data_IF_172282252490
#
_entry.id   IF_172282252490
#
_cell.length_a   1.000
_cell.length_b   1.000
_cell.length_c   1.000
_cell.angle_alpha   90.00
_cell.angle_beta   90.00
_cell.angle_gamma   90.00
#
_symmetry.space_group_name_H-M   'P 1'
#
loop_
_entity.id
_entity.type
_entity.pdbx_description
1 polymer ?
#
# COMPACT_ATOMS: atom_id res chain seq x y z
N UNK A 1 -23.15 9.45 36.02
CA UNK A 1 -23.31 9.75 34.87
C UNK A 1 -22.74 8.69 33.69
N UNK A 2 -22.87 7.99 33.11
CA UNK A 2 -22.27 6.82 32.22
C UNK A 2 -22.46 7.51 30.97
N UNK A 3 -21.74 8.20 30.10
CA UNK A 3 -22.01 8.42 28.45
C UNK A 3 -21.28 7.71 27.72
N UNK A 4 -22.88 6.94 27.08
CA UNK A 4 -22.96 6.22 26.38
C UNK A 4 -22.78 6.83 25.12
N UNK A 5 -20.58 6.31 24.76
CA UNK A 5 -20.56 6.33 23.34
C UNK A 5 -21.40 6.05 22.61
N UNK A 6 -22.31 6.29 21.78
CA UNK A 6 -23.13 5.87 20.84
C UNK A 6 -22.22 5.60 19.41
N UNK A 7 -22.05 4.15 19.13
CA UNK A 7 -21.29 3.76 17.78
C UNK A 7 -22.44 3.95 17.16
N UNK A 8 -22.17 4.57 16.51
CA UNK A 8 -23.16 5.49 14.92
C UNK A 8 -22.71 4.19 13.87
N UNK A 9 -23.21 2.75 13.92
CA UNK A 9 -23.34 2.29 12.57
C UNK A 9 -23.49 2.78 11.52
N UNK A 10 -23.17 3.78 10.99
CA UNK A 10 -23.60 4.32 9.93
C UNK A 10 -23.82 3.17 8.75
N UNK A 11 -24.87 3.23 8.15
CA UNK A 11 -24.72 2.08 7.41
C UNK A 11 -24.16 2.52 6.03
N UNK A 12 -23.74 1.42 5.74
CA UNK A 12 -22.46 1.54 3.91
C UNK A 12 -23.43 2.55 2.71
N UNK A 13 -24.86 2.37 3.02
CA UNK A 13 -25.60 3.13 1.96
C UNK A 13 -25.60 4.45 1.83
N UNK A 14 -25.46 5.11 3.35
CA UNK A 14 -24.97 6.46 3.31
C UNK A 14 -23.55 7.32 3.26
N UNK A 15 -22.62 6.26 2.56
CA UNK A 15 -21.56 6.92 2.30
C UNK A 15 -21.49 7.45 0.83
N UNK A 16 -21.40 8.95 0.46
CA UNK A 16 -21.31 9.34 -0.81
C UNK A 16 -20.55 9.03 -1.85
N UNK A 17 -21.28 8.30 -2.68
CA UNK A 17 -21.05 7.60 -3.68
C UNK A 17 -19.00 8.42 -3.86
N UNK A 18 -18.56 7.54 -3.60
CA UNK A 18 -16.94 8.28 -4.47
C UNK A 18 -16.75 8.41 -5.85
N UNK A 19 -15.65 9.80 -5.60
CA UNK A 19 -16.06 10.66 -6.99
C UNK A 19 -15.25 10.16 -7.95
N UNK A 20 -14.22 8.59 -7.53
CA UNK A 20 -13.99 7.67 -8.66
C UNK A 20 -14.93 6.38 -9.26
N UNK A 21 -16.07 6.11 -8.20
CA UNK A 21 -16.67 5.37 -8.88
C UNK A 21 -18.10 5.34 -8.84
N UNK A 22 -18.20 6.32 -10.29
CA UNK A 22 -20.47 6.51 -10.62
C UNK A 22 -21.33 5.40 -10.08
N UNK A 23 -20.53 4.40 -10.57
CA UNK A 23 -21.74 3.45 -10.43
C UNK A 23 -21.44 2.63 -8.56
N UNK A 24 -20.64 2.62 -7.63
CA UNK A 24 -20.70 2.50 -6.18
C UNK A 24 -20.17 1.27 -6.16
N UNK A 25 -18.92 0.56 -6.44
CA UNK A 25 -18.74 -0.71 -6.42
C UNK A 25 -17.44 -0.65 -5.52
N UNK A 26 -16.65 -1.21 -4.90
CA UNK A 26 -15.86 -0.92 -3.57
C UNK A 26 -14.70 -0.69 -4.15
N UNK A 27 -14.02 0.30 -3.96
CA UNK A 27 -12.22 0.88 -4.17
C UNK A 27 -12.01 0.99 -2.71
N UNK A 28 -10.53 -0.21 -3.26
CA UNK A 28 -9.65 0.12 -1.92
C UNK A 28 -8.84 1.32 -1.62
N UNK A 29 -8.76 2.31 -2.65
CA UNK A 29 -8.60 3.57 -2.41
C UNK A 29 -9.59 4.27 -1.86
N UNK A 30 -10.66 4.15 -1.91
CA UNK A 30 -11.79 5.39 -1.46
C UNK A 30 -11.91 4.49 0.41
N UNK A 31 -12.39 3.02 0.26
CA UNK A 31 -12.09 2.33 1.63
C UNK A 31 -10.36 3.34 2.32
N UNK A 32 -9.47 3.39 1.56
CA UNK A 32 -8.50 3.87 2.50
C UNK A 32 -8.63 5.20 2.87
N UNK A 33 -9.18 6.38 2.29
CA UNK A 33 -9.78 7.28 2.08
C UNK A 33 -10.85 7.57 3.20
N UNK A 34 -12.00 6.57 3.41
CA UNK A 34 -12.84 6.43 4.30
C UNK A 34 -12.33 6.21 5.31
N UNK A 35 -11.67 5.62 5.63
CA UNK A 35 -10.81 5.56 6.89
C UNK A 35 -9.56 6.40 7.33
N UNK A 36 -9.21 7.41 6.21
CA UNK A 36 -8.51 8.30 6.62
C UNK A 36 -6.76 7.05 7.04
N UNK A 37 -6.81 6.14 6.07
CA UNK A 37 -5.33 5.82 5.52
C UNK A 37 -5.24 6.18 4.48
N UNK A 38 -3.89 6.03 4.45
CA UNK A 38 -2.38 6.13 3.22
C UNK A 38 -3.28 5.05 2.50
N UNK A 39 -3.44 5.32 0.77
CA UNK A 39 -3.65 4.13 0.15
C UNK A 39 -2.82 3.26 -0.36
N UNK A 40 -1.40 3.83 -0.18
CA UNK A 40 -0.32 2.68 -0.32
C UNK A 40 -0.10 2.09 0.88
N UNK A 41 -0.47 2.14 1.97
CA UNK A 41 -0.67 1.49 3.22
C UNK A 41 -1.39 0.49 2.96
N UNK A 42 -2.91 0.71 2.57
CA UNK A 42 -3.50 -0.33 2.43
C UNK A 42 -3.74 -1.40 1.50
N UNK A 43 -3.20 -0.71 0.30
CA UNK A 43 -2.08 -1.21 -0.45
C UNK A 43 -0.96 -2.15 -0.53
N UNK A 44 -0.22 -2.23 0.54
CA UNK A 44 0.99 -3.13 1.13
C UNK A 44 0.23 -3.65 2.08
N UNK A 45 -1.06 -3.86 2.80
CA UNK A 45 -1.60 -4.90 3.90
C UNK A 45 -2.17 -6.11 2.71
N UNK A 46 -2.44 -5.71 2.06
CA UNK A 46 -3.23 -6.68 1.16
C UNK A 46 -2.53 -7.42 -0.25
N UNK A 47 -1.27 -6.90 0.24
CA UNK A 47 -0.28 -7.89 -0.94
C UNK A 47 1.00 -7.99 -0.36
N UNK A 48 1.49 -9.63 -0.94
CA UNK A 48 2.89 -10.36 -0.28
C UNK A 48 3.47 -8.79 0.41
N UNK A 49 4.07 -9.31 1.93
CA UNK A 49 4.70 -7.81 2.40
C UNK A 49 6.78 -8.02 1.70
N UNK A 50 6.79 -8.64 1.48
CA UNK A 50 8.05 -8.56 0.77
C UNK A 50 8.00 -8.03 -0.85
N UNK A 51 7.11 -7.63 -1.15
CA UNK A 51 6.90 -6.76 -2.32
C UNK A 51 7.09 -5.42 -1.67
N UNK A 52 6.11 -5.18 -0.99
CA UNK A 52 6.36 -3.51 -0.59
C UNK A 52 7.82 -3.26 0.44
N UNK A 53 7.68 -4.48 1.30
CA UNK A 53 9.38 -3.76 2.12
C UNK A 53 9.91 -4.62 2.07
N UNK A 54 11.32 -4.36 3.03
CA UNK A 54 12.20 -4.79 2.90
C UNK A 54 12.71 -5.80 3.85
N UNK A 55 11.90 -6.66 3.10
CA UNK A 55 12.09 -8.42 3.87
C UNK A 55 12.31 -9.03 2.81
N UNK A 56 13.15 -10.26 3.47
CA UNK A 56 13.44 -11.38 2.69
C UNK A 56 12.26 -12.19 2.22
N UNK A 57 12.56 -12.53 0.79
CA UNK A 57 11.70 -13.65 0.68
C UNK A 57 11.64 -14.14 -1.10
N UNK A 58 11.10 -14.91 -1.52
CA UNK A 58 11.14 -15.86 -2.78
C UNK A 58 10.48 -14.58 -3.98
N UNK A 59 11.51 -14.09 -4.65
CA UNK A 59 11.61 -14.15 -5.96
C UNK A 59 11.50 -15.42 -7.36
N UNK A 60 10.63 -14.78 -8.29
CA UNK A 60 10.66 -15.70 -9.12
C UNK A 60 11.89 -15.16 -10.44
N UNK A 61 13.17 -15.86 -11.16
CA UNK A 61 14.07 -15.38 -11.94
C UNK A 61 13.22 -14.33 -13.36
N UNK A 62 11.90 -14.95 -13.33
CA UNK A 62 11.07 -13.96 -14.61
C UNK A 62 10.90 -12.68 -13.99
N UNK A 63 10.91 -12.49 -12.83
CA UNK A 63 10.87 -10.71 -12.18
C UNK A 63 11.56 -10.10 -12.12
N UNK A 64 13.42 -10.58 -12.47
CA UNK A 64 14.47 -9.91 -12.24
C UNK A 64 14.73 -8.87 -13.50
N UNK A 65 13.71 -9.06 -14.76
CA UNK A 65 13.88 -8.75 -15.72
C UNK A 65 14.84 -9.39 -16.28
N UNK A 66 15.55 -8.53 -17.64
CA UNK A 66 16.80 -8.97 -18.83
C UNK A 66 17.26 -8.01 -19.24
N UNK A 67 18.36 -7.52 -19.51
CA UNK A 67 19.33 -7.07 -20.24
C UNK A 67 18.61 -7.06 -21.98
N UNK A 68 18.43 -5.90 -22.80
CA UNK A 68 17.98 -5.72 -24.12
C UNK A 68 18.73 -7.05 -25.13
N UNK A 69 18.34 -7.49 -25.71
CA UNK A 69 19.21 -8.39 -27.32
C UNK A 69 18.58 -7.82 -28.44
N UNK A 70 19.11 -8.12 -29.30
CA UNK A 70 18.76 -8.23 -31.14
C UNK A 70 17.22 -8.16 -30.66
N UNK A 71 16.72 -7.39 -31.79
CA UNK A 71 15.21 -7.87 -31.68
C UNK A 71 14.11 -7.72 -30.14
N UNK A 72 14.87 -7.81 -28.91
CA UNK A 72 13.94 -7.38 -27.86
C UNK A 72 14.31 -6.15 -26.66
N UNK A 73 13.59 -5.23 -26.44
CA UNK A 73 13.89 -4.28 -25.50
C UNK A 73 14.43 -5.32 -23.97
N UNK A 74 15.28 -4.24 -23.43
CA UNK A 74 15.20 -3.98 -22.29
C UNK A 74 13.73 -4.21 -20.97
N UNK A 75 14.02 -5.12 -20.46
CA UNK A 75 12.83 -5.37 -19.46
C UNK A 75 13.65 -5.34 -18.22
N UNK A 76 13.20 -4.63 -16.88
CA UNK A 76 13.01 -4.25 -15.71
C UNK A 76 12.22 -4.27 -14.81
N UNK A 77 12.31 -4.95 -13.37
CA UNK A 77 10.89 -5.04 -12.78
C UNK A 77 10.10 -3.92 -12.49
N UNK A 78 11.06 -2.54 -12.48
CA UNK A 78 10.31 -1.45 -12.50
C UNK A 78 9.62 -1.29 -13.41
N UNK A 79 8.86 -1.68 -14.35
CA UNK A 79 7.91 -1.79 -15.63
C UNK A 79 7.38 -2.51 -15.79
N UNK A 80 7.83 -4.27 -15.58
CA UNK A 80 6.99 -4.97 -15.96
C UNK A 80 6.13 -4.71 -14.51
N UNK A 81 6.50 -4.68 -13.10
CA UNK A 81 5.93 -4.76 -12.03
C UNK A 81 5.96 -3.20 -11.30
N UNK A 82 5.43 -2.35 -11.86
CA UNK A 82 5.37 -1.15 -10.66
C UNK A 82 4.77 -0.97 -9.36
N UNK A 83 3.82 -1.42 -9.14
CA UNK A 83 3.24 -1.49 -8.09
C UNK A 83 3.73 -2.71 -7.08
N UNK A 84 4.77 -3.21 -7.72
CA UNK A 84 5.19 -4.08 -6.48
C UNK A 84 6.57 -4.01 -6.62
N UNK A 85 6.74 -2.83 -6.76
CA UNK A 85 8.06 -1.78 -6.01
C UNK A 85 7.81 -1.51 -4.58
N UNK A 86 8.89 -1.64 -3.85
CA UNK A 86 9.09 -1.15 -2.27
C UNK A 86 8.94 0.05 -2.16
N UNK A 87 8.46 0.50 -1.06
CA UNK A 87 8.36 1.61 -0.36
C UNK A 87 9.25 1.78 0.49
N UNK A 88 10.56 2.84 0.05
CA UNK A 88 11.27 3.36 1.32
C UNK A 88 10.41 4.05 2.22
N UNK A 89 9.89 5.18 2.22
CA UNK A 89 9.05 5.58 3.08
C UNK A 89 8.05 4.84 4.52
N UNK A 90 7.34 4.34 3.59
CA UNK A 90 6.71 3.32 4.48
C UNK A 90 7.06 2.23 5.24
N UNK A 91 8.50 1.44 4.99
CA UNK A 91 9.00 0.35 5.21
C UNK A 91 10.07 1.50 6.54
N UNK A 92 10.73 2.67 6.39
CA UNK A 92 11.07 3.14 7.21
C UNK A 92 10.26 4.02 8.17
N UNK A 93 8.78 3.93 8.42
CA UNK A 93 7.89 4.45 8.98
C UNK A 93 7.51 3.88 10.11
N UNK A 94 7.24 2.12 9.40
CA UNK A 94 6.64 1.23 10.28
C UNK A 94 7.45 0.22 10.64
N UNK A 95 8.93 0.13 10.17
CA UNK A 95 9.88 -0.60 10.53
C UNK A 95 10.97 -0.39 11.16
N UNK A 96 11.72 0.66 10.69
CA UNK A 96 12.67 1.65 11.53
C UNK A 96 12.54 2.24 12.89
N UNK A 97 13.36 2.28 13.54
CA UNK A 97 13.36 3.13 14.37
C UNK A 97 14.19 4.53 13.74
N UNK A 98 13.77 5.90 14.48
CA UNK A 98 14.03 6.76 13.85
C UNK A 98 15.16 7.27 14.86
N UNK A 99 16.34 7.61 14.99
CA UNK A 99 17.51 8.15 15.94
C UNK A 99 17.06 9.51 16.33
N UNK A 100 16.16 10.08 16.20
CA UNK A 100 15.64 11.24 16.50
C UNK A 100 15.08 11.10 17.73
N UNK A 101 14.17 10.47 17.94
CA UNK A 101 13.03 10.11 18.94
C UNK A 101 13.65 8.92 19.96
N UNK A 102 15.23 8.36 19.54
CA UNK A 102 15.71 7.30 20.69
C UNK A 102 17.17 8.05 21.01
N UNK A 103 17.54 9.50 20.88
CA UNK A 103 18.21 9.94 21.45
C UNK A 103 18.04 10.71 22.88
N UNK A 104 18.82 10.49 23.66
CA UNK A 104 18.82 11.10 25.34
C UNK A 104 20.20 12.00 25.57
N UNK A 105 20.72 12.66 24.61
CA UNK A 105 21.65 13.59 24.66
C UNK A 105 20.72 14.95 24.92
#
# INVERSE_FOLDING_TARGET
MYQRTRFLWSSWRDYPLGSRDRRGRFNMDEAAAALQLNPAYAAALYRPLNYTFHIRGQLYPAQKGRPSRPGSLAASQGRMFPLYQRNDRLDKELFRLNSRGLTTE
#
